data_IF_245742139944
#
_entry.id   IF_245742139944
#
_cell.length_a   1.000
_cell.length_b   1.000
_cell.length_c   1.000
_cell.angle_alpha   90.00
_cell.angle_beta   90.00
_cell.angle_gamma   90.00
#
_symmetry.space_group_name_H-M   'P 1'
#
loop_
_entity.id
_entity.type
_entity.pdbx_description
1 polymer ?
#
# COMPACT_ATOMS: atom_id res chain seq x y z
N UNK A 1 -11.56 20.73 3.66
CA UNK A 1 -11.10 21.09 2.48
C UNK A 1 -10.77 20.03 1.71
N UNK A 2 -10.22 20.22 0.81
CA UNK A 2 -10.11 19.88 -0.86
C UNK A 2 -9.14 17.99 -0.17
N UNK A 3 -8.26 18.71 0.43
CA UNK A 3 -6.93 17.89 1.01
C UNK A 3 -7.85 16.16 1.12
N UNK A 4 -9.05 16.42 1.74
CA UNK A 4 -10.05 15.32 2.16
C UNK A 4 -10.41 14.25 1.14
N UNK A 5 -10.62 15.21 -0.13
CA UNK A 5 -11.72 14.19 -1.51
C UNK A 5 -10.87 13.31 -1.55
N UNK A 6 -11.86 12.12 -1.93
CA UNK A 6 -11.25 10.70 -2.39
C UNK A 6 -10.28 11.09 -3.96
N UNK A 7 -10.64 12.46 -4.68
CA UNK A 7 -9.74 12.16 -5.60
C UNK A 7 -8.24 13.15 -5.25
N UNK A 8 -7.81 13.37 -4.31
CA UNK A 8 -6.65 13.22 -3.40
C UNK A 8 -6.01 12.17 -3.22
N UNK A 9 -6.74 10.84 -2.76
CA UNK A 9 -5.81 9.68 -2.16
C UNK A 9 -5.42 9.05 -3.77
N UNK A 10 -6.43 9.08 -5.10
CA UNK A 10 -6.35 8.53 -6.44
C UNK A 10 -4.83 9.39 -6.93
N UNK A 11 -4.71 10.42 -6.62
CA UNK A 11 -3.72 10.97 -7.63
C UNK A 11 -2.22 11.13 -6.72
N UNK A 12 -2.40 11.11 -5.82
CA UNK A 12 -1.60 10.57 -4.57
C UNK A 12 -1.00 9.02 -5.15
N UNK A 13 -1.86 8.34 -5.37
CA UNK A 13 -1.25 6.66 -5.57
C UNK A 13 -0.94 6.69 -7.08
N UNK A 14 -1.55 7.30 -7.66
CA UNK A 14 -0.82 7.57 -9.29
C UNK A 14 0.38 8.22 -8.95
N UNK A 15 0.62 8.62 -8.65
CA UNK A 15 2.24 9.62 -8.20
C UNK A 15 3.02 8.31 -8.10
N UNK A 16 2.38 7.60 -6.67
CA UNK A 16 3.26 6.79 -6.32
C UNK A 16 3.52 5.25 -7.34
N UNK A 17 2.96 5.35 -8.16
CA UNK A 17 2.89 4.51 -9.16
C UNK A 17 4.32 4.60 -10.23
N UNK A 18 3.74 6.11 -10.80
CA UNK A 18 4.96 6.89 -11.19
C UNK A 18 6.23 6.46 -11.12
N UNK A 19 6.36 6.83 -9.64
CA UNK A 19 7.56 7.05 -8.97
C UNK A 19 8.50 5.80 -9.32
N UNK A 20 7.65 4.77 -9.50
CA UNK A 20 7.94 3.55 -8.97
C UNK A 20 8.43 3.12 -10.51
N UNK A 21 7.72 3.89 -11.15
CA UNK A 21 8.35 3.14 -12.57
C UNK A 21 9.51 3.67 -12.97
N UNK A 22 9.89 4.40 -11.99
CA UNK A 22 10.81 5.49 -12.67
C UNK A 22 12.05 4.81 -12.05
N UNK A 23 12.20 4.14 -11.10
CA UNK A 23 12.66 3.35 -10.26
C UNK A 23 12.94 4.46 -8.88
N UNK A 24 12.61 5.48 -8.50
CA UNK A 24 12.46 6.37 -7.33
C UNK A 24 11.12 5.70 -6.57
N UNK A 25 12.00 4.38 -5.79
CA UNK A 25 11.09 3.75 -4.72
C UNK A 25 10.96 4.69 -3.52
N UNK A 26 12.25 5.36 -3.23
CA UNK A 26 11.91 6.55 -1.95
C UNK A 26 10.68 7.22 -2.34
N UNK A 27 10.18 7.90 -3.35
CA UNK A 27 9.41 9.18 -3.28
C UNK A 27 8.55 7.75 -3.73
N UNK A 28 8.13 6.86 -4.12
CA UNK A 28 7.30 6.04 -4.58
C UNK A 28 6.47 6.13 -2.86
N UNK A 29 7.31 4.93 -2.03
CA UNK A 29 7.19 4.40 -0.50
C UNK A 29 6.72 5.86 0.05
N UNK A 30 7.28 6.72 0.03
CA UNK A 30 6.90 7.60 1.16
C UNK A 30 5.25 8.10 0.81
N UNK A 31 4.82 8.31 -0.53
CA UNK A 31 3.62 8.47 -1.15
C UNK A 31 2.68 7.38 -0.40
N UNK A 32 3.24 6.45 -0.84
CA UNK A 32 2.36 5.09 -0.44
C UNK A 32 2.01 4.98 1.39
N UNK A 33 3.19 5.34 1.81
CA UNK A 33 2.75 5.67 3.29
C UNK A 33 2.32 6.41 3.83
N UNK A 34 2.08 7.75 3.20
CA UNK A 34 1.20 8.91 3.27
C UNK A 34 -0.34 7.88 3.46
N UNK A 35 -0.72 7.40 2.28
CA UNK A 35 -2.11 6.94 1.87
C UNK A 35 -2.55 6.18 3.57
N UNK A 36 -1.63 5.07 3.59
CA UNK A 36 -1.69 4.06 4.50
C UNK A 36 -1.86 4.72 5.99
N UNK A 37 -1.59 5.74 5.79
CA UNK A 37 -1.66 6.79 7.46
C UNK A 37 -3.29 7.75 7.23
N UNK A 38 -3.36 7.77 5.90
CA UNK A 38 -4.35 8.30 5.92
C UNK A 38 -6.03 8.37 7.53
N UNK A 39 -6.63 9.30 7.58
CA UNK A 39 -7.73 9.06 8.17
C UNK A 39 -8.87 7.41 7.67
N UNK A 40 -8.99 7.18 6.31
CA UNK A 40 -9.33 6.31 5.85
C UNK A 40 -8.13 5.75 4.89
N UNK A 41 -8.14 4.53 5.41
CA UNK A 41 -6.07 4.22 4.62
C UNK A 41 -7.36 3.55 3.40
N UNK A 42 -5.96 4.03 2.06
CA UNK A 42 -5.93 3.74 0.93
C UNK A 42 -5.37 2.15 0.48
N UNK A 43 -6.78 1.29 0.47
CA UNK A 43 -6.21 0.12 0.88
C UNK A 43 -5.19 -0.40 -0.40
N UNK A 44 -5.56 -0.18 -1.61
CA UNK A 44 -4.65 -0.66 -1.83
C UNK A 44 -2.87 -0.16 -2.36
N UNK A 45 -3.19 1.04 -1.68
CA UNK A 45 -1.49 1.53 -1.09
C UNK A 45 -0.63 0.29 -0.35
N UNK A 46 -1.26 -0.17 0.41
CA UNK A 46 -0.65 -1.18 1.11
C UNK A 46 0.11 -2.58 0.55
N UNK A 47 -0.55 -3.13 -0.44
CA UNK A 47 -0.59 -3.82 -1.57
C UNK A 47 0.77 -3.70 -2.46
N UNK A 48 0.61 -2.26 -3.20
CA UNK A 48 1.69 -1.77 -3.86
C UNK A 48 3.27 -1.16 -3.29
N UNK A 49 3.13 -1.43 -2.12
CA UNK A 49 4.11 -0.89 -1.06
C UNK A 49 4.73 -1.97 -0.46
N UNK A 50 3.80 -2.83 -0.48
CA UNK A 50 4.17 -4.47 0.09
C UNK A 50 5.05 -4.86 -1.52
N UNK A 51 5.02 -4.79 -2.37
CA UNK A 51 5.28 -5.37 -3.56
C UNK A 51 6.83 -5.12 -3.65
N UNK A 52 6.13 -3.16 -3.51
CA UNK A 52 7.88 -2.65 -3.71
C UNK A 52 8.99 -3.46 -3.13
N UNK A 53 8.59 -3.38 -1.94
CA UNK A 53 9.67 -4.02 -0.11
C UNK A 53 10.30 -5.07 -1.11
N UNK A 54 8.75 -5.92 -1.26
CA UNK A 54 9.73 -7.60 -2.08
C UNK A 54 10.84 -7.89 -2.78
N UNK A 55 10.34 -6.76 -3.98
CA UNK A 55 11.54 -6.21 -4.89
C UNK A 55 12.67 -6.07 -4.31
N UNK A 56 12.83 -4.72 -3.73
CA UNK A 56 14.10 -4.31 -2.65
C UNK A 56 14.47 -5.50 -1.98
N UNK A 57 14.01 -6.91 -1.87
CA UNK A 57 14.86 -7.39 -0.68
C UNK A 57 14.22 -7.17 0.51
N UNK A 58 13.56 -6.17 0.99
CA UNK A 58 13.01 -5.69 2.49
C UNK A 58 11.76 -6.64 2.77
N UNK A 59 12.23 -7.81 3.05
CA UNK A 59 10.80 -8.78 3.40
C UNK A 59 10.27 -8.38 4.99
N UNK A 60 10.93 -8.25 5.63
CA UNK A 60 10.49 -7.87 6.83
C UNK A 60 9.66 -7.06 7.55
N UNK A 61 9.89 -5.77 6.35
CA UNK A 61 8.95 -4.85 6.26
C UNK A 61 7.65 -5.06 5.33
N UNK A 62 7.94 -5.77 4.17
CA UNK A 62 6.95 -5.94 3.50
C UNK A 62 5.85 -7.20 4.05
N UNK A 63 6.26 -7.82 5.11
CA UNK A 63 5.66 -8.75 5.77
C UNK A 63 4.58 -7.66 6.74
N UNK A 64 4.94 -6.96 7.00
CA UNK A 64 4.36 -5.99 8.30
C UNK A 64 3.56 -5.07 7.31
N UNK A 65 3.71 -4.41 6.66
CA UNK A 65 3.06 -3.70 5.58
C UNK A 65 1.50 -4.46 4.97
N UNK A 66 2.07 -5.78 4.32
CA UNK A 66 0.56 -6.80 4.56
C UNK A 66 -0.43 -7.23 5.73
N UNK A 67 0.70 -6.87 6.64
CA UNK A 67 -0.49 -7.36 7.77
C UNK A 67 -1.00 -6.10 7.95
N UNK A 68 -0.66 -4.98 7.84
CA UNK A 68 -1.61 -3.88 8.49
C UNK A 68 -2.54 -3.80 7.22
N UNK A 69 -2.38 -4.16 5.97
CA UNK A 69 -3.11 -4.35 4.68
C UNK A 69 -4.18 -4.97 5.46
N UNK A 70 -3.99 -6.19 5.10
CA UNK A 70 -5.26 -7.25 5.66
C UNK A 70 -6.44 -6.43 6.94
N UNK A 71 -5.50 -5.75 8.06
CA UNK A 71 -6.40 -5.61 8.98
C UNK A 71 -7.23 -4.07 8.34
N UNK A 72 -6.45 -3.32 7.52
CA UNK A 72 -6.94 -1.85 6.99
C UNK A 72 -8.33 -2.29 5.89
N UNK A 73 -7.85 -3.55 5.19
CA UNK A 73 -8.98 -4.43 4.10
C UNK A 73 -10.25 -4.70 5.17
N UNK A 74 -9.82 -5.65 6.42
CA UNK A 74 -10.90 -6.48 6.94
C UNK A 74 -11.72 -5.23 7.47
N UNK A 75 -10.77 -4.12 7.78
CA UNK A 75 -11.86 -3.13 8.57
C UNK A 75 -13.02 -2.22 7.76
N UNK A 76 -12.33 -2.46 6.50
CA UNK A 76 -13.24 -1.51 5.35
C UNK A 76 -14.45 -2.46 4.72
N UNK A 77 -14.17 -3.42 5.18
CA UNK A 77 -14.88 -4.71 4.30
C UNK A 77 -14.63 -5.04 3.22
N UNK A 78 -13.39 -4.52 2.72
CA UNK A 78 -12.87 -5.49 1.38
C UNK A 78 -12.01 -6.67 1.42
N UNK A 79 -12.92 -7.61 1.14
CA UNK A 79 -12.03 -9.22 1.34
C UNK A 79 -12.11 -9.34 0.12
N UNK A 80 -11.76 -8.77 -0.81
CA UNK A 80 -11.05 -9.07 -2.05
C UNK A 80 -9.58 -8.96 -1.54
N UNK A 81 -9.48 -7.86 -1.05
CA UNK A 81 -8.06 -7.21 -1.07
C UNK A 81 -7.16 -7.73 0.29
N UNK A 82 -8.34 -8.41 0.63
CA UNK A 82 -8.11 -9.14 2.19
C UNK A 82 -7.43 -10.29 1.94
N UNK A 83 -7.68 -10.96 1.18
CA UNK A 83 -7.66 -12.74 0.76
C UNK A 83 -6.27 -12.51 -0.19
N UNK A 84 -6.53 -11.53 -1.05
CA UNK A 84 -4.77 -11.44 -1.87
C UNK A 84 -4.02 -10.83 -1.04
N UNK A 85 -4.47 -9.91 0.04
CA UNK A 85 -3.02 -9.65 0.78
C UNK A 85 -2.56 -10.49 1.41
N UNK A 86 -3.31 -11.44 2.19
CA UNK A 86 -3.30 -12.88 2.94
C UNK A 86 -2.23 -13.89 2.41
N UNK A 87 -2.98 -14.09 0.74
CA UNK A 87 -2.15 -15.46 0.02
C UNK A 87 -0.64 -14.57 -0.36
N UNK A 88 -0.09 -13.54 -0.73
CA UNK A 88 0.90 -12.59 -1.00
C UNK A 88 2.00 -12.83 0.20
N UNK A 89 1.12 -12.51 1.38
CA UNK A 89 1.82 -13.10 2.71
C UNK A 89 1.93 -13.95 3.04
N UNK A 90 1.63 -15.15 3.22
CA UNK A 90 1.66 -16.79 3.20
C UNK A 90 2.88 -17.08 1.85
N UNK A 91 3.17 -16.61 0.83
CA UNK A 91 4.26 -17.09 -0.14
C UNK A 91 5.40 -16.42 0.50
N UNK A 92 5.42 -15.65 1.33
CA UNK A 92 6.71 -15.08 1.78
C UNK A 92 7.07 -15.80 3.07
N UNK A 93 6.73 -16.56 3.41
CA UNK A 93 6.77 -17.32 4.67
C UNK A 93 7.70 -18.51 4.20
#
# INVERSE_FOLDING_TARGET
MLAKEPSDQFLRYSLGLEFDKEGDHDRSLKLLQGLMNDERPHVPAFMMAAQQLVKLQRLDEARNVFQLGIAAAREQGDSHAESEMTEFLNQLA
#
